data_IF_187869132630
#
_entry.id   IF_187869132630
#
_cell.length_a   1.000
_cell.length_b   1.000
_cell.length_c   1.000
_cell.angle_alpha   90.00
_cell.angle_beta   90.00
_cell.angle_gamma   90.00
#
_symmetry.space_group_name_H-M   'P 1'
#
loop_
_entity.id
_entity.type
_entity.pdbx_description
1 polymer ?
#
# COMPACT_ATOMS: atom_id res chain seq x y z
N UNK A 1 10.71 -39.61 49.02
CA UNK A 1 10.10 -38.94 47.69
C UNK A 1 10.87 -38.26 46.57
N UNK A 2 11.39 -39.15 45.85
CA UNK A 2 12.13 -38.54 45.00
C UNK A 2 11.74 -38.51 43.55
N UNK A 3 11.79 -36.82 43.56
CA UNK A 3 11.15 -36.39 41.80
C UNK A 3 12.10 -36.32 41.03
N UNK A 4 12.50 -37.31 39.83
CA UNK A 4 13.31 -37.29 38.66
C UNK A 4 12.59 -36.21 38.03
N UNK A 5 13.52 -35.10 37.56
CA UNK A 5 12.75 -34.13 36.00
C UNK A 5 13.79 -34.60 34.92
N UNK A 6 12.76 -34.95 33.77
CA UNK A 6 13.06 -35.60 32.55
C UNK A 6 13.74 -34.43 31.91
N UNK A 7 15.09 -33.93 31.84
CA UNK A 7 15.20 -32.96 30.60
C UNK A 7 15.07 -33.45 29.22
N UNK A 8 14.12 -32.74 28.51
CA UNK A 8 13.94 -33.24 26.88
C UNK A 8 15.17 -32.43 26.48
N UNK A 9 15.98 -32.78 26.28
CA UNK A 9 17.32 -32.15 25.14
C UNK A 9 16.46 -32.18 23.88
N UNK A 10 16.28 -31.26 23.38
CA UNK A 10 15.95 -31.22 21.86
C UNK A 10 17.46 -30.90 21.04
N UNK A 11 18.03 -31.95 20.70
CA UNK A 11 19.25 -31.55 19.59
C UNK A 11 18.92 -31.22 18.47
N UNK A 12 19.36 -30.18 18.12
CA UNK A 12 18.77 -29.33 16.92
C UNK A 12 20.05 -29.41 15.91
N UNK A 13 19.74 -30.64 15.27
CA UNK A 13 20.68 -31.12 14.19
C UNK A 13 20.43 -29.81 12.91
N UNK A 14 21.79 -29.32 12.93
CA UNK A 14 21.93 -28.15 11.43
C UNK A 14 22.01 -29.12 10.64
N UNK A 15 21.27 -29.87 10.04
CA UNK A 15 21.77 -30.08 8.19
C UNK A 15 22.14 -28.76 7.54
N UNK A 16 23.24 -28.50 7.36
CA UNK A 16 23.25 -27.85 6.43
C UNK A 16 23.76 -28.65 5.07
N UNK A 17 22.32 -28.56 4.68
CA UNK A 17 22.23 -28.79 3.29
C UNK A 17 22.47 -27.85 2.21
N UNK A 18 23.60 -27.90 1.21
CA UNK A 18 24.21 -27.35 0.00
C UNK A 18 22.85 -27.68 -0.66
N UNK A 19 21.52 -27.52 -0.71
CA UNK A 19 20.67 -27.60 -1.70
C UNK A 19 20.88 -26.77 -2.69
N UNK A 20 21.70 -28.02 -3.93
CA UNK A 20 21.69 -26.95 -5.01
C UNK A 20 20.29 -27.01 -5.69
N UNK A 21 19.74 -25.93 -5.82
CA UNK A 21 18.18 -26.44 -5.96
C UNK A 21 17.96 -27.55 -7.43
N UNK A 22 16.97 -27.98 -6.85
CA UNK A 22 16.77 -28.84 -7.76
C UNK A 22 15.53 -27.86 -8.77
N UNK A 23 16.01 -27.88 -9.92
CA UNK A 23 15.69 -26.81 -10.79
C UNK A 23 14.40 -27.93 -11.36
N UNK A 24 13.10 -28.26 -11.29
CA UNK A 24 12.50 -29.19 -12.19
C UNK A 24 12.82 -29.46 -13.55
N UNK A 25 12.86 -30.16 -13.59
CA UNK A 25 13.10 -30.25 -15.61
C UNK A 25 11.39 -29.89 -16.28
N UNK A 26 11.36 -28.91 -16.57
CA UNK A 26 10.27 -28.31 -16.71
C UNK A 26 9.63 -29.11 -18.12
N UNK A 27 8.35 -29.04 -18.30
CA UNK A 27 7.95 -30.12 -19.16
C UNK A 27 8.21 -30.51 -20.34
N UNK A 28 9.00 -31.63 -20.57
CA UNK A 28 9.42 -32.44 -21.35
C UNK A 28 8.69 -32.46 -23.05
N UNK A 29 8.14 -31.14 -23.52
CA UNK A 29 6.98 -30.99 -24.69
C UNK A 29 8.27 -30.00 -25.17
N UNK A 30 8.29 -30.25 -26.53
CA UNK A 30 9.17 -29.59 -27.67
C UNK A 30 8.91 -28.35 -27.52
N UNK A 31 8.25 -27.52 -26.43
CA UNK A 31 7.84 -25.73 -27.04
C UNK A 31 8.94 -25.39 -25.85
N UNK A 32 9.68 -24.23 -25.60
CA UNK A 32 10.34 -23.57 -24.63
C UNK A 32 9.79 -23.22 -23.55
N UNK A 33 10.29 -23.14 -22.34
CA UNK A 33 9.86 -23.04 -21.48
C UNK A 33 9.35 -21.50 -21.01
N UNK A 34 8.30 -21.38 -20.71
CA UNK A 34 8.16 -19.73 -20.03
C UNK A 34 8.29 -19.06 -19.17
N UNK A 35 9.28 -18.05 -18.98
CA UNK A 35 9.65 -17.73 -17.66
C UNK A 35 9.00 -16.36 -17.17
N UNK A 36 8.10 -16.56 -16.25
CA UNK A 36 7.71 -14.70 -15.79
C UNK A 36 8.53 -14.16 -14.92
N UNK A 37 8.90 -13.36 -15.23
CA UNK A 37 9.49 -12.75 -13.69
C UNK A 37 9.04 -11.21 -13.69
N UNK A 38 9.12 -11.08 -12.63
CA UNK A 38 8.19 -10.03 -12.05
C UNK A 38 9.16 -9.38 -10.84
N UNK A 39 9.02 -7.82 -10.97
CA UNK A 39 8.92 -6.84 -10.11
C UNK A 39 8.48 -5.60 -9.94
N UNK A 40 8.98 -5.03 -9.12
CA UNK A 40 8.25 -3.13 -8.76
C UNK A 40 9.01 -2.59 -9.73
N UNK A 41 8.35 -1.58 -10.54
CA UNK A 41 8.36 -1.11 -11.63
C UNK A 41 9.44 0.17 -10.85
N UNK A 42 9.94 1.15 -11.78
CA UNK A 42 10.90 2.13 -11.32
C UNK A 42 11.85 2.21 -9.96
N UNK A 43 12.90 1.49 -10.17
CA UNK A 43 14.26 2.07 -9.47
C UNK A 43 14.88 3.27 -10.23
N UNK A 44 13.67 4.51 -9.95
CA UNK A 44 14.86 5.94 -10.05
C UNK A 44 14.76 6.45 -7.98
N UNK A 45 16.05 6.42 -8.18
CA UNK A 45 16.67 7.03 -7.20
C UNK A 45 16.69 7.95 -6.25
N UNK A 46 16.71 7.56 -5.17
CA UNK A 46 17.35 9.14 -4.24
C UNK A 46 16.41 9.55 -2.82
N UNK A 47 15.88 8.28 -2.25
CA UNK A 47 15.35 9.16 -0.30
C UNK A 47 14.85 7.71 0.08
N UNK A 48 15.56 7.45 1.02
CA UNK A 48 15.25 6.43 1.87
C UNK A 48 14.16 6.98 2.58
N UNK A 49 13.56 7.32 2.51
CA UNK A 49 12.06 7.84 3.22
C UNK A 49 10.74 7.19 2.22
N UNK A 50 11.23 7.22 1.07
CA UNK A 50 10.12 6.05 -0.23
C UNK A 50 10.17 4.76 -0.20
N UNK A 51 10.92 4.01 0.71
CA UNK A 51 11.35 2.76 1.00
C UNK A 51 10.35 1.95 1.31
N UNK A 52 9.75 1.27 1.01
CA UNK A 52 8.54 0.15 0.96
C UNK A 52 9.21 -1.04 1.96
N UNK A 53 8.41 -1.04 3.86
CA UNK A 53 8.89 -2.12 4.51
C UNK A 53 8.62 -3.37 3.67
N UNK A 54 9.25 -4.65 4.47
CA UNK A 54 9.25 -5.89 4.00
C UNK A 54 7.69 -6.50 3.88
N UNK A 55 6.67 -6.28 4.86
CA UNK A 55 5.10 -6.52 5.08
C UNK A 55 4.74 -6.00 3.49
N UNK A 56 4.93 -4.82 3.29
CA UNK A 56 4.35 -4.39 2.11
C UNK A 56 5.12 -5.06 0.97
N UNK A 57 5.79 -5.50 0.52
CA UNK A 57 6.41 -6.05 -0.19
C UNK A 57 5.97 -7.47 -0.34
N UNK A 58 5.18 -8.30 0.34
CA UNK A 58 5.02 -9.51 0.84
C UNK A 58 4.15 -9.87 -0.54
N UNK A 59 5.07 -11.26 -1.30
CA UNK A 59 4.32 -11.63 -2.07
C UNK A 59 4.11 -13.08 -1.79
N UNK A 60 2.13 -13.63 -1.56
CA UNK A 60 1.72 -14.78 -1.05
C UNK A 60 1.27 -15.42 -2.10
N UNK A 61 0.61 -14.82 -3.23
CA UNK A 61 0.04 -15.56 -4.33
C UNK A 61 0.65 -14.65 -5.29
N UNK A 62 0.60 -15.54 -6.62
CA UNK A 62 0.64 -14.75 -8.03
C UNK A 62 -0.46 -15.32 -9.12
N UNK A 63 -1.20 -14.74 -9.70
CA UNK A 63 -2.09 -15.02 -10.62
C UNK A 63 -1.64 -14.54 -12.11
N UNK A 64 -1.65 -15.19 -12.90
CA UNK A 64 -0.99 -14.87 -14.49
C UNK A 64 -2.66 -14.75 -15.63
N UNK A 65 -2.82 -14.10 -16.38
CA UNK A 65 -4.34 -14.10 -16.93
C UNK A 65 -3.79 -13.50 -18.13
N UNK A 66 -3.82 -14.06 -19.06
CA UNK A 66 -3.58 -14.03 -20.76
C UNK A 66 -4.50 -13.26 -21.66
N UNK A 67 -4.68 -11.86 -22.01
CA UNK A 67 -5.48 -11.56 -22.93
C UNK A 67 -5.40 -11.27 -24.46
N UNK A 68 -5.81 -11.98 -25.35
CA UNK A 68 -5.84 -11.19 -27.03
C UNK A 68 -7.03 -10.43 -27.49
N UNK A 69 -6.18 -8.85 -27.04
CA UNK A 69 -7.08 -7.84 -26.89
C UNK A 69 -7.64 -7.54 -26.42
N UNK A 70 -8.89 -7.47 -26.16
CA UNK A 70 -9.59 -7.40 -24.46
C UNK A 70 -10.09 -8.78 -24.36
N UNK A 71 -10.35 -9.54 -24.57
CA UNK A 71 -10.93 -10.71 -24.30
C UNK A 71 -9.72 -11.80 -24.03
N UNK A 72 -10.46 -12.12 -22.43
CA UNK A 72 -9.45 -13.51 -22.05
C UNK A 72 -9.36 -14.44 -22.40
N UNK A 73 -7.63 -14.84 -22.71
CA UNK A 73 -7.61 -16.85 -23.46
C UNK A 73 -7.96 -17.40 -22.23
N UNK A 74 -8.83 -18.94 -22.52
CA UNK A 74 -8.84 -20.00 -21.68
C UNK A 74 -7.60 -21.07 -23.02
N UNK A 75 -6.40 -21.20 -21.34
CA UNK A 75 -5.20 -21.77 -22.33
C UNK A 75 -4.99 -23.33 -21.91
N UNK A 76 -4.65 -24.39 -22.67
CA UNK A 76 -4.49 -25.61 -21.99
C UNK A 76 -2.90 -25.73 -21.42
N UNK A 77 -3.18 -25.97 -19.61
CA UNK A 77 -1.59 -26.65 -19.58
C UNK A 77 -0.83 -27.85 -20.32
N UNK A 78 0.71 -27.43 -20.40
CA UNK A 78 1.42 -28.50 -20.50
C UNK A 78 0.82 -30.13 -20.74
N UNK A 79 0.71 -29.95 -19.14
CA UNK A 79 0.26 -31.36 -18.22
C UNK A 79 -1.21 -31.94 -19.20
N UNK A 80 -1.85 -30.89 -20.24
CA UNK A 80 -2.93 -31.71 -20.58
C UNK A 80 -4.12 -31.21 -19.28
N UNK A 81 -5.21 -31.36 -19.97
CA UNK A 81 -6.46 -31.20 -18.99
C UNK A 81 -7.65 -30.59 -19.77
N UNK A 82 -8.30 -29.49 -19.30
CA UNK A 82 -9.32 -28.62 -19.24
C UNK A 82 -8.46 -27.24 -19.51
N UNK A 83 -8.86 -26.41 -20.60
CA UNK A 83 -8.25 -25.05 -20.50
C UNK A 83 -8.19 -24.24 -19.29
N UNK A 84 -7.70 -23.51 -18.87
CA UNK A 84 -7.58 -22.97 -17.57
C UNK A 84 -7.74 -21.04 -17.82
N UNK A 85 -8.47 -20.11 -16.62
CA UNK A 85 -8.31 -18.81 -17.40
C UNK A 85 -7.58 -18.00 -16.75
N UNK A 86 -6.99 -18.59 -15.52
CA UNK A 86 -5.28 -18.16 -15.53
C UNK A 86 -4.66 -19.57 -14.59
N UNK A 87 -3.64 -18.86 -14.51
CA UNK A 87 -2.57 -19.90 -13.71
C UNK A 87 -2.12 -18.85 -12.34
N UNK A 88 -2.51 -20.08 -12.10
CA UNK A 88 -2.20 -19.85 -10.18
C UNK A 88 -0.80 -20.23 -9.32
N UNK A 89 -0.11 -19.46 -8.84
CA UNK A 89 0.97 -19.99 -8.06
C UNK A 89 1.28 -19.46 -6.37
N UNK A 90 1.10 -19.97 -5.56
CA UNK A 90 1.55 -19.98 -4.22
C UNK A 90 3.00 -19.83 -3.36
N UNK A 91 3.20 -19.08 -2.95
CA UNK A 91 4.96 -18.76 -2.25
C UNK A 91 5.24 -19.71 -1.63
N UNK A 92 4.29 -20.66 -0.80
CA UNK A 92 4.30 -21.65 -0.26
C UNK A 92 4.67 -23.36 -1.00
N UNK A 93 4.12 -22.92 -1.98
CA UNK A 93 4.52 -24.52 -2.97
C UNK A 93 5.82 -24.55 -3.47
N UNK A 94 6.57 -25.56 -3.03
CA UNK A 94 8.19 -26.10 -3.25
C UNK A 94 7.72 -26.50 -4.51
N UNK A 95 8.56 -25.64 -5.66
CA UNK A 95 8.63 -26.06 -6.69
C UNK A 95 7.84 -24.93 -8.03
N UNK A 96 6.94 -24.16 -7.34
CA UNK A 96 7.04 -23.16 -7.97
C UNK A 96 7.13 -21.76 -8.51
N UNK A 97 8.09 -21.39 -7.40
CA UNK A 97 9.16 -20.59 -7.28
C UNK A 97 10.61 -20.89 -8.04
N UNK A 98 11.54 -20.00 -8.78
CA UNK A 98 12.53 -20.43 -9.12
C UNK A 98 14.17 -20.06 -8.93
N UNK A 99 13.40 -18.44 -8.44
CA UNK A 99 14.07 -18.08 -7.05
C UNK A 99 14.11 -17.49 -5.72
N UNK A 100 14.53 -17.11 -5.16
CA UNK A 100 14.46 -16.27 -4.10
C UNK A 100 15.44 -14.62 -4.54
N UNK A 101 15.10 -14.58 -5.24
CA UNK A 101 15.52 -13.32 -5.78
C UNK A 101 14.76 -12.07 -4.81
N UNK A 102 15.17 -10.82 -3.79
CA UNK A 102 14.17 -10.31 -3.10
C UNK A 102 13.82 -9.03 -4.35
N UNK A 103 14.27 -8.82 -5.04
CA UNK A 103 14.48 -7.87 -6.23
C UNK A 103 13.67 -7.97 -7.32
N UNK A 104 13.59 -9.70 -7.92
CA UNK A 104 12.77 -9.85 -9.25
C UNK A 104 12.54 -11.66 -8.32
N UNK A 105 11.03 -12.20 -8.79
CA UNK A 105 10.16 -13.14 -8.62
C UNK A 105 10.07 -13.78 -9.74
N UNK A 106 10.91 -15.01 -10.02
CA UNK A 106 10.41 -15.66 -11.33
C UNK A 106 9.35 -16.69 -10.97
N UNK A 107 8.16 -17.44 -11.66
CA UNK A 107 7.38 -18.57 -11.54
C UNK A 107 7.61 -19.01 -12.96
N UNK A 108 7.60 -20.50 -13.26
CA UNK A 108 7.30 -21.06 -14.86
C UNK A 108 5.86 -21.03 -15.30
N UNK A 109 5.66 -20.65 -15.92
CA UNK A 109 3.82 -20.87 -16.83
C UNK A 109 4.05 -22.35 -17.29
N UNK A 110 3.00 -23.59 -16.86
CA UNK A 110 2.77 -24.20 -17.60
C UNK A 110 2.24 -24.77 -18.94
N UNK A 111 2.62 -23.84 -19.89
CA UNK A 111 1.36 -23.37 -20.89
C UNK A 111 2.58 -23.59 -22.30
N UNK A 112 1.71 -23.49 -23.42
CA UNK A 112 2.75 -23.47 -24.64
C UNK A 112 3.12 -21.93 -24.65
N UNK A 113 4.41 -21.56 -25.33
CA UNK A 113 4.77 -20.79 -25.76
C UNK A 113 3.95 -20.05 -27.37
N UNK A 114 3.30 -20.64 -27.81
CA UNK A 114 2.92 -20.59 -29.17
C UNK A 114 1.71 -20.07 -28.46
N UNK A 115 0.79 -20.75 -27.94
CA UNK A 115 -0.25 -20.31 -27.20
C UNK A 115 -0.75 -19.17 -26.78
N UNK A 116 0.48 -18.09 -26.01
CA UNK A 116 0.29 -17.14 -25.21
C UNK A 116 1.10 -16.21 -26.26
N UNK A 117 1.62 -16.11 -27.42
CA UNK A 117 2.26 -15.60 -27.81
C UNK A 117 1.54 -14.71 -28.59
N UNK A 118 1.34 -13.37 -28.35
CA UNK A 118 0.65 -12.34 -29.33
C UNK A 118 -0.27 -12.14 -28.16
N UNK A 119 -0.60 -12.30 -27.21
CA UNK A 119 -1.19 -11.79 -25.84
C UNK A 119 -0.84 -11.07 -25.19
N UNK A 120 -1.64 -10.52 -24.31
CA UNK A 120 -0.89 -9.48 -23.01
C UNK A 120 -1.41 -10.47 -21.82
N UNK A 121 -0.17 -10.61 -20.95
CA UNK A 121 -0.10 -11.18 -19.96
C UNK A 121 -0.67 -10.05 -18.56
N UNK A 122 -1.24 -10.55 -17.71
CA UNK A 122 -1.46 -9.23 -16.56
C UNK A 122 -1.04 -10.85 -15.42
N UNK A 123 -0.22 -9.39 -14.75
CA UNK A 123 -0.10 -10.49 -13.26
C UNK A 123 -0.73 -9.63 -12.35
N UNK A 124 -1.02 -10.24 -11.25
CA UNK A 124 -2.14 -10.09 -10.19
C UNK A 124 -1.38 -10.66 -8.97
N UNK A 125 -0.71 -10.03 -8.14
CA UNK A 125 0.12 -10.63 -6.97
C UNK A 125 -0.90 -10.69 -5.57
N UNK A 126 -1.30 -11.33 -4.83
CA UNK A 126 -1.80 -11.05 -3.33
C UNK A 126 -3.68 -10.93 -4.72
N UNK A 127 -3.99 -11.53 -5.36
CA UNK A 127 -5.33 -11.11 -5.84
C UNK A 127 -5.97 -12.13 -4.63
N UNK A 128 -7.24 -11.48 -3.93
CA UNK A 128 -8.31 -11.85 -3.37
C UNK A 128 -9.09 -13.16 -3.80
N UNK A 129 -9.35 -14.41 -2.90
CA UNK A 129 -9.62 -15.86 -3.74
C UNK A 129 -10.68 -15.35 -4.53
N UNK A 130 -11.79 -14.29 -3.98
CA UNK A 130 -13.01 -14.30 -4.42
C UNK A 130 -13.15 -13.57 -5.85
N UNK A 131 -12.38 -12.69 -6.05
CA UNK A 131 -11.96 -12.28 -7.38
C UNK A 131 -10.92 -13.14 -8.50
N UNK A 132 -10.45 -14.45 -7.46
CA UNK A 132 -9.81 -15.14 -8.37
C UNK A 132 -10.97 -16.31 -9.22
N UNK A 133 -11.39 -16.63 -7.68
CA UNK A 133 -12.56 -17.52 -8.34
C UNK A 133 -13.06 -17.73 -10.04
N UNK A 134 -12.99 -16.10 -10.17
CA UNK A 134 -14.24 -15.58 -11.39
C UNK A 134 -13.34 -15.56 -12.48
N UNK A 135 -11.92 -15.81 -12.28
CA UNK A 135 -10.82 -16.20 -13.73
C UNK A 135 -11.03 -17.17 -14.00
N UNK A 136 -11.64 -18.45 -13.08
CA UNK A 136 -12.01 -19.67 -13.91
C UNK A 136 -12.78 -19.76 -14.92
N UNK A 137 -12.51 -20.21 -15.94
CA UNK A 137 -13.41 -20.87 -17.11
C UNK A 137 -14.77 -21.23 -16.77
N UNK A 138 -16.19 -20.51 -17.29
CA UNK A 138 -17.18 -21.05 -16.51
C UNK A 138 -17.71 -20.82 -15.40
N UNK A 139 -16.95 -19.66 -14.51
CA UNK A 139 -17.60 -19.34 -13.31
C UNK A 139 -18.61 -18.62 -13.51
N UNK A 140 -19.27 -18.70 -12.77
CA UNK A 140 -20.97 -17.70 -12.43
C UNK A 140 -20.76 -16.32 -13.51
N UNK A 141 -19.62 -16.22 -12.51
CA UNK A 141 -19.83 -14.32 -12.47
C UNK A 141 -18.11 -14.25 -13.65
N UNK A 142 -17.52 -14.84 -14.06
CA UNK A 142 -16.37 -15.06 -14.89
C UNK A 142 -16.14 -13.63 -15.40
N UNK A 143 -14.72 -13.18 -15.33
CA UNK A 143 -13.97 -12.21 -16.22
C UNK A 143 -13.74 -12.75 -17.37
N UNK A 144 -14.26 -12.14 -18.40
CA UNK A 144 -13.96 -12.34 -19.74
C UNK A 144 -13.26 -11.41 -20.19
N UNK A 145 -13.47 -9.88 -20.02
CA UNK A 145 -12.47 -8.94 -20.33
C UNK A 145 -11.59 -8.44 -19.59
N UNK A 146 -10.72 -7.94 -19.82
CA UNK A 146 -10.08 -6.95 -19.70
C UNK A 146 -10.39 -5.59 -18.69
N UNK A 147 -11.48 -5.15 -19.64
CA UNK A 147 -11.96 -3.82 -18.49
C UNK A 147 -13.19 -4.66 -17.64
N UNK A 148 -13.66 -5.33 -17.29
CA UNK A 148 -14.07 -6.36 -16.16
C UNK A 148 -13.18 -6.56 -15.24
N UNK A 149 -11.94 -7.00 -15.68
CA UNK A 149 -10.67 -7.34 -14.67
C UNK A 149 -10.42 -5.39 -13.80
N UNK A 150 -10.19 -4.71 -14.88
CA UNK A 150 -9.88 -3.88 -14.14
C UNK A 150 -10.92 -3.33 -13.25
N UNK A 151 -12.27 -3.11 -13.23
CA UNK A 151 -13.21 -2.95 -12.58
C UNK A 151 -13.48 -3.56 -11.81
N UNK A 152 -12.75 -4.81 -11.33
CA UNK A 152 -13.18 -5.97 -10.35
C UNK A 152 -12.76 -5.21 -8.86
N UNK A 153 -14.03 -5.28 -8.21
CA UNK A 153 -13.51 -5.09 -6.37
C UNK A 153 -12.62 -6.12 -5.91
N UNK A 154 -11.67 -5.72 -5.24
CA UNK A 154 -10.50 -7.04 -4.79
C UNK A 154 -10.98 -6.76 -3.36
N UNK A 155 -11.72 -5.39 -2.56
CA UNK A 155 -12.04 -5.41 -1.39
C UNK A 155 -12.37 -3.55 -1.17
N UNK A 156 -13.74 -4.10 -0.25
CA UNK A 156 -14.98 -3.34 -0.19
C UNK A 156 -14.42 -2.80 1.55
N UNK A 157 -13.67 -1.79 2.11
CA UNK A 157 -13.44 -1.29 3.41
C UNK A 157 -14.73 -1.16 4.17
N UNK A 158 -14.59 -1.22 5.32
CA UNK A 158 -15.49 -0.99 6.08
C UNK A 158 -15.14 0.36 7.38
N UNK A 159 -13.47 0.24 7.61
CA UNK A 159 -12.56 1.76 8.08
C UNK A 159 -11.52 1.64 6.92
N UNK A 160 -10.89 3.12 7.20
CA UNK A 160 -9.89 3.05 6.46
C UNK A 160 -8.52 2.16 6.90
N UNK A 161 -8.64 1.69 8.16
CA UNK A 161 -7.70 1.11 8.54
C UNK A 161 -7.37 -0.38 8.23
N UNK A 162 -8.77 -0.77 7.69
CA UNK A 162 -9.10 -2.36 7.05
C UNK A 162 -8.18 -2.58 6.12
N UNK A 163 -7.71 -1.69 5.39
CA UNK A 163 -6.67 -1.68 4.42
C UNK A 163 -4.95 -2.13 4.41
N UNK A 164 -4.58 -3.40 5.16
CA UNK A 164 -3.67 -4.08 5.09
C UNK A 164 -3.07 -4.73 4.41
N UNK A 165 -1.49 -4.77 4.77
CA UNK A 165 -0.53 -5.88 3.96
C UNK A 165 -1.04 -6.91 4.56
N UNK A 166 -0.83 -8.10 3.30
CA UNK A 166 -0.25 -8.18 1.52
C UNK A 166 -1.30 -7.53 1.34
N UNK A 167 -0.30 -6.21 0.49
CA UNK A 167 -1.04 -5.50 -0.95
C UNK A 167 -1.09 -6.13 -1.85
N UNK A 168 -2.60 -6.06 -2.94
CA UNK A 168 -2.44 -6.13 -4.07
C UNK A 168 -1.56 -5.34 -4.55
N UNK A 169 -1.20 -6.37 -6.07
CA UNK A 169 -0.25 -5.26 -6.75
C UNK A 169 -0.56 -6.10 -8.44
N UNK A 170 -0.53 -5.24 -9.38
CA UNK A 170 -0.80 -5.30 -10.40
C UNK A 170 0.35 -4.88 -11.70
N UNK A 171 0.26 -5.83 -13.06
CA UNK A 171 0.93 -5.31 -13.82
C UNK A 171 0.91 -5.99 -14.98
N UNK A 172 1.04 -6.00 -16.10
CA UNK A 172 0.81 -6.34 -17.33
C UNK A 172 1.85 -5.76 -18.68
N UNK A 173 2.30 -6.95 -19.66
CA UNK A 173 3.11 -6.66 -20.56
C UNK A 173 2.59 -7.17 -22.02
N UNK A 174 2.88 -7.04 -22.63
CA UNK A 174 3.26 -7.76 -24.13
C UNK A 174 3.68 -8.97 -24.10
N UNK A 175 3.15 -9.99 -24.51
CA UNK A 175 4.45 -11.28 -25.00
C UNK A 175 4.36 -11.23 -26.38
N UNK A 176 5.49 -10.97 -26.71
CA UNK A 176 6.12 -11.88 -28.02
C UNK A 176 7.37 -12.47 -27.82
N UNK A 177 7.08 -13.63 -28.27
CA UNK A 177 8.62 -14.15 -28.67
C UNK A 177 8.82 -15.06 -29.81
N UNK A 178 9.91 -14.62 -29.91
CA UNK A 178 10.66 -14.59 -31.75
C UNK A 178 10.47 -16.17 -32.41
N UNK A 179 10.90 -17.27 -30.86
CA UNK A 179 11.25 -18.77 -31.94
C UNK A 179 10.68 -18.84 -30.35
N UNK A 180 9.52 -19.53 -30.30
CA UNK A 180 8.30 -20.00 -29.38
C UNK A 180 8.91 -21.19 -28.84
N UNK A 181 9.56 -22.19 -29.84
CA UNK A 181 9.05 -23.47 -29.67
C UNK A 181 10.56 -23.86 -29.69
N UNK A 182 11.71 -22.77 -29.64
CA UNK A 182 13.39 -23.91 -29.36
C UNK A 182 14.20 -23.04 -28.22
N UNK A 183 13.52 -21.86 -27.85
CA UNK A 183 13.81 -20.56 -26.84
C UNK A 183 13.45 -21.14 -25.56
N UNK A 184 14.18 -20.71 -24.35
CA UNK A 184 13.69 -20.09 -22.95
C UNK A 184 12.68 -18.77 -23.35
N UNK A 185 11.67 -18.97 -23.37
CA UNK A 185 10.34 -17.55 -23.59
C UNK A 185 10.49 -16.63 -22.11
N UNK A 186 10.55 -15.55 -22.04
CA UNK A 186 11.15 -14.43 -20.56
C UNK A 186 9.89 -13.68 -21.16
N UNK A 187 8.98 -13.48 -19.89
CA UNK A 187 8.43 -12.80 -19.97
C UNK A 187 8.48 -11.54 -18.34
N UNK A 188 8.86 -10.09 -18.86
CA UNK A 188 8.96 -9.39 -17.70
C UNK A 188 7.75 -8.91 -17.77
N UNK A 189 7.45 -8.18 -16.20
CA UNK A 189 6.30 -7.62 -15.95
C UNK A 189 7.11 -6.89 -14.55
N UNK A 190 6.51 -5.47 -14.91
CA UNK A 190 6.66 -4.22 -13.92
C UNK A 190 5.23 -4.63 -12.81
N UNK A 191 5.27 -4.67 -11.96
CA UNK A 191 3.73 -4.15 -10.97
C UNK A 191 3.94 -3.56 -9.98
N UNK A 192 2.78 -2.90 -9.75
CA UNK A 192 2.58 -1.81 -9.00
C UNK A 192 1.53 -2.00 -7.84
N UNK A 193 1.64 -1.71 -6.84
CA UNK A 193 0.33 -1.41 -5.79
C UNK A 193 -0.65 -1.07 -6.01
N UNK A 194 -2.03 -1.43 -5.73
CA UNK A 194 -3.01 -0.75 -6.50
C UNK A 194 -3.39 0.09 -5.45
N UNK A 195 -2.90 0.38 -4.33
CA UNK A 195 -2.93 1.36 -3.28
C UNK A 195 -2.09 2.42 -2.93
N UNK A 196 -1.98 3.57 -2.03
CA UNK A 196 -1.14 4.54 -1.85
C UNK A 196 -0.73 4.65 -0.61
N UNK A 197 0.71 4.65 0.28
CA UNK A 197 0.18 5.33 1.45
C UNK A 197 0.57 6.58 2.08
N UNK A 198 -0.23 6.45 2.83
CA UNK A 198 -0.42 8.02 3.21
C UNK A 198 0.64 8.30 4.80
N UNK A 199 1.12 9.44 4.83
CA UNK A 199 2.42 9.33 6.19
C UNK A 199 1.84 11.14 6.28
N UNK A 200 1.23 10.96 7.71
CA UNK A 200 0.51 13.09 8.38
C UNK A 200 1.94 12.77 9.30
N UNK A 201 2.51 14.30 9.01
CA UNK A 201 3.27 14.99 9.62
C UNK A 201 3.07 16.17 10.85
N UNK A 202 2.78 16.42 11.99
CA UNK A 202 2.22 17.35 12.36
C UNK A 202 3.65 17.89 13.37
N UNK A 203 3.44 19.50 12.84
CA UNK A 203 4.44 20.55 13.57
C UNK A 203 3.34 21.07 14.65
N UNK A 204 3.68 21.28 15.46
CA UNK A 204 3.03 22.06 16.54
C UNK A 204 3.82 23.59 17.03
N UNK A 205 3.54 24.88 16.11
CA UNK A 205 4.63 25.93 16.05
C UNK A 205 3.47 26.56 16.76
N UNK A 206 2.51 26.43 17.41
CA UNK A 206 1.47 26.83 18.40
C UNK A 206 1.82 26.89 20.02
N UNK A 207 1.77 27.71 20.78
CA UNK A 207 2.48 27.57 21.72
C UNK A 207 1.68 27.18 23.34
N UNK A 208 -0.12 27.82 22.72
CA UNK A 208 -1.31 26.80 23.37
C UNK A 208 -1.43 25.26 23.55
N UNK A 209 -0.89 24.82 22.55
CA UNK A 209 -1.46 23.10 22.37
C UNK A 209 -0.39 22.68 23.45
N UNK A 210 -0.94 21.72 24.34
CA UNK A 210 -0.53 20.90 25.09
C UNK A 210 -0.11 19.25 25.03
N UNK A 211 1.08 19.60 24.49
CA UNK A 211 1.41 18.08 24.21
C UNK A 211 1.61 17.08 24.73
N UNK A 212 1.57 17.62 26.43
CA UNK A 212 2.27 16.29 27.50
C UNK A 212 0.54 15.75 27.90
N UNK A 213 -0.51 16.49 28.51
CA UNK A 213 -1.62 16.55 29.41
C UNK A 213 -2.82 15.48 29.09
N UNK A 214 -3.40 15.65 27.31
CA UNK A 214 -4.26 14.97 26.94
C UNK A 214 -3.83 15.07 25.44
N UNK A 215 -3.86 13.15 25.12
CA UNK A 215 -3.52 13.04 24.01
C UNK A 215 -4.56 13.90 22.85
N UNK A 216 -4.13 14.57 21.82
CA UNK A 216 -4.97 14.73 20.56
C UNK A 216 -5.31 13.19 20.01
N UNK A 217 -6.71 13.69 19.12
CA UNK A 217 -7.62 12.58 18.30
C UNK A 217 -7.35 13.05 16.68
N UNK A 218 -7.25 12.12 16.18
CA UNK A 218 -7.52 12.23 14.35
C UNK A 218 -8.58 10.90 14.10
N UNK A 219 -9.26 11.37 12.62
CA UNK A 219 -10.01 10.51 12.29
C UNK A 219 -9.53 10.80 10.79
N UNK A 220 -9.32 9.52 9.77
CA UNK A 220 -9.39 9.78 8.37
C UNK A 220 -11.41 9.80 8.09
N UNK A 221 -11.36 11.13 7.12
CA UNK A 221 -12.73 11.13 7.19
C UNK A 221 -12.95 11.05 5.29
N UNK A 222 -13.96 10.30 5.30
CA UNK A 222 -14.17 10.83 3.45
C UNK A 222 -13.19 9.93 2.30
N UNK A 223 -12.79 8.85 2.99
CA UNK A 223 -11.77 7.90 2.09
C UNK A 223 -12.85 7.07 1.24
N UNK A 224 -11.92 6.55 0.20
CA UNK A 224 -12.82 5.59 -1.04
C UNK A 224 -12.38 4.63 -0.03
N UNK A 225 -14.01 3.71 -0.05
CA UNK A 225 -14.20 2.62 0.48
C UNK A 225 -13.65 1.29 -0.57
N UNK A 226 -13.36 1.19 -1.88
CA UNK A 226 -13.21 0.35 -3.07
C UNK A 226 -12.03 0.52 -3.20
N UNK A 227 -11.54 -1.08 -3.04
CA UNK A 227 -10.17 -1.13 -4.16
C UNK A 227 -9.87 -1.93 -5.30
N UNK A 228 -10.03 -1.11 -6.43
CA UNK A 228 -9.73 -2.10 -7.45
C UNK A 228 -8.63 -2.63 -8.36
N UNK A 229 -8.28 -3.71 -9.12
CA UNK A 229 -7.42 -4.40 -9.59
C UNK A 229 -6.61 -3.49 -10.54
N UNK A 230 -7.70 -2.97 -11.41
CA UNK A 230 -6.82 -2.07 -12.41
C UNK A 230 -7.06 -0.53 -11.31
N UNK A 231 -6.66 0.35 -12.80
CA UNK A 231 -6.67 1.80 -12.06
C UNK A 231 -7.90 2.18 -12.17
N UNK A 232 -8.71 2.33 -11.01
CA UNK A 232 -9.76 3.32 -11.21
C UNK A 232 -10.30 4.53 -10.71
N UNK A 233 -9.94 5.77 -10.86
CA UNK A 233 -10.10 7.12 -10.39
C UNK A 233 -11.82 7.14 -9.74
N UNK A 234 -12.51 6.84 -10.01
CA UNK A 234 -14.18 7.04 -9.39
C UNK A 234 -13.76 6.51 -8.24
N UNK A 235 -14.45 7.36 -7.20
CA UNK A 235 -15.07 7.28 -5.56
C UNK A 235 -16.33 7.00 -5.87
N UNK A 236 -16.18 5.23 -5.51
CA UNK A 236 -17.98 4.47 -5.36
C UNK A 236 -17.92 4.03 -4.07
N UNK A 237 -17.79 5.15 -3.25
CA UNK A 237 -18.56 4.70 -1.77
C UNK A 237 -17.16 5.40 -1.08
N UNK A 238 -17.94 5.93 0.41
CA UNK A 238 -16.48 6.27 1.08
C UNK A 238 -16.58 5.70 2.56
N UNK A 239 -15.71 5.99 3.38
CA UNK A 239 -15.65 5.13 4.75
C UNK A 239 -14.45 6.23 5.38
N UNK A 240 -15.21 5.85 6.75
CA UNK A 240 -14.20 6.81 7.73
C UNK A 240 -13.30 6.32 8.46
N UNK A 241 -12.26 6.18 9.20
CA UNK A 241 -11.59 5.55 9.97
C UNK A 241 -11.77 5.52 11.13
N UNK A 242 -10.92 4.83 12.09
CA UNK A 242 -11.54 5.10 13.34
C UNK A 242 -11.07 6.07 14.18
N UNK A 243 -11.23 6.82 15.33
CA UNK A 243 -10.85 7.88 16.41
C UNK A 243 -10.21 7.83 17.08
N UNK A 244 -8.49 7.88 16.95
CA UNK A 244 -7.41 7.31 17.37
C UNK A 244 -6.97 8.46 18.04
N UNK A 245 -6.34 8.39 18.88
CA UNK A 245 -5.34 9.22 19.74
C UNK A 245 -3.83 9.44 19.15
N UNK A 246 -3.57 10.19 18.49
CA UNK A 246 -2.23 11.06 18.28
C UNK A 246 -1.16 9.84 19.39
N UNK A 247 0.03 9.52 18.45
CA UNK A 247 0.66 9.16 19.34
C UNK A 247 1.45 9.91 20.17
N UNK A 248 2.21 9.99 21.65
CA UNK A 248 3.04 10.94 22.66
C UNK A 248 3.57 12.35 21.80
N UNK A 249 2.55 13.78 21.77
CA UNK A 249 2.91 14.45 21.62
C UNK A 249 4.48 15.15 22.74
N UNK A 250 5.58 14.39 22.14
CA UNK A 250 6.55 14.58 22.58
C UNK A 250 7.02 16.11 23.21
N UNK A 251 6.96 16.40 24.25
CA UNK A 251 7.70 17.97 24.71
C UNK A 251 8.27 18.36 23.37
N UNK A 252 7.55 19.90 23.38
CA UNK A 252 8.27 20.31 22.06
C UNK A 252 9.90 20.25 22.15
N UNK A 253 10.46 20.27 21.12
CA UNK A 253 11.94 20.36 21.59
C UNK A 253 12.41 22.13 21.60
N UNK A 254 13.25 22.23 22.18
CA UNK A 254 13.59 23.55 22.44
C UNK A 254 13.84 24.56 20.90
N UNK A 255 13.31 25.95 20.75
CA UNK A 255 13.12 26.52 19.63
C UNK A 255 14.09 26.53 18.84
N UNK A 256 13.52 25.62 17.37
CA UNK A 256 14.83 25.26 16.22
C UNK A 256 15.17 26.62 16.00
N UNK A 257 17.00 26.42 16.21
CA UNK A 257 17.36 27.20 15.27
C UNK A 257 17.99 26.84 13.76
N UNK A 258 17.51 25.60 13.58
CA UNK A 258 17.92 24.22 12.68
C UNK A 258 16.81 25.22 11.74
N UNK A 259 17.40 24.39 10.02
CA UNK A 259 16.80 24.98 8.83
C UNK A 259 15.48 24.01 8.49
N UNK A 260 15.24 22.80 9.45
CA UNK A 260 14.19 22.14 9.05
C UNK A 260 13.59 21.97 10.75
N UNK A 261 12.50 22.05 10.68
CA UNK A 261 11.49 22.12 11.67
C UNK A 261 11.52 20.41 11.89
N UNK A 262 11.68 20.12 13.59
CA UNK A 262 11.29 18.37 13.62
C UNK A 262 10.16 18.26 13.89
N UNK A 263 9.44 17.35 13.44
CA UNK A 263 8.49 16.95 13.37
C UNK A 263 8.09 16.37 14.92
N UNK A 264 6.84 17.22 15.25
CA UNK A 264 6.13 16.77 17.14
C UNK A 264 5.31 15.53 16.81
N UNK A 265 4.58 15.10 16.00
CA UNK A 265 4.11 13.85 15.94
C UNK A 265 3.96 13.41 14.60
N UNK A 266 4.08 12.42 14.10
CA UNK A 266 3.68 11.54 13.09
C UNK A 266 2.50 10.72 13.23
N UNK A 267 1.08 10.50 12.58
CA UNK A 267 0.27 9.39 12.85
C UNK A 267 0.77 8.33 12.20
N UNK A 268 0.35 7.42 12.36
CA UNK A 268 0.21 6.08 11.86
C UNK A 268 -0.09 6.05 10.54
N UNK A 269 0.96 5.12 9.81
CA UNK A 269 0.79 5.22 8.06
C UNK A 269 -0.46 4.56 7.50
N UNK A 270 -0.60 4.90 6.64
CA UNK A 270 -2.26 4.49 6.43
C UNK A 270 -2.23 4.15 4.99
N UNK A 271 -2.93 2.83 4.28
CA UNK A 271 -2.86 2.61 2.77
C UNK A 271 -4.28 3.55 2.62
N UNK A 272 -4.06 3.53 1.60
CA UNK A 272 -5.59 4.60 0.68
C UNK A 272 -5.46 4.05 -0.68
N UNK A 273 -6.52 4.13 -1.21
CA UNK A 273 -6.93 3.77 -2.96
C UNK A 273 -7.00 5.04 -3.44
N UNK A 274 -6.58 4.56 -4.44
CA UNK A 274 -6.72 5.81 -5.72
C UNK A 274 -7.97 6.74 -5.78
N UNK A 275 -7.65 8.15 -6.32
CA UNK A 275 -9.11 8.51 -6.45
C UNK A 275 -8.21 9.90 -7.49
N UNK A 276 -9.65 10.42 -8.27
CA UNK A 276 -9.25 11.40 -8.91
C UNK A 276 -10.74 12.10 -9.03
N UNK A 277 -10.55 13.01 -8.37
CA UNK A 277 -11.65 14.14 -8.61
C UNK A 277 -11.59 15.59 -8.60
N UNK A 278 -10.23 16.00 -9.24
CA UNK A 278 -10.12 17.21 -9.59
C UNK A 278 -11.28 17.69 -10.61
N UNK A 279 -11.88 17.15 -11.45
CA UNK A 279 -12.79 17.64 -12.48
C UNK A 279 -14.45 17.88 -11.97
N UNK A 280 -14.46 17.26 -10.29
CA UNK A 280 -15.27 17.60 -9.76
C UNK A 280 -15.26 18.54 -8.86
N UNK A 281 -16.87 19.02 -8.31
CA UNK A 281 -16.92 20.20 -7.58
C UNK A 281 -16.28 19.92 -6.29
N UNK A 282 -16.05 20.65 -5.33
CA UNK A 282 -15.77 20.62 -3.94
C UNK A 282 -17.02 20.20 -2.98
N UNK A 283 -18.91 20.94 -3.33
CA UNK A 283 -19.94 20.79 -2.81
C UNK A 283 -20.34 19.61 -3.03
N UNK A 284 -19.79 18.93 -4.60
CA UNK A 284 -20.44 17.78 -4.90
C UNK A 284 -19.69 16.41 -4.39
N UNK A 285 -18.51 16.44 -4.33
CA UNK A 285 -17.18 15.84 -3.82
C UNK A 285 -16.46 16.30 -3.23
N UNK A 286 -16.45 16.27 -1.89
CA UNK A 286 -14.96 16.81 -0.98
C UNK A 286 -14.13 15.86 -1.15
N UNK A 287 -12.85 16.37 -1.45
CA UNK A 287 -11.67 15.69 -0.83
C UNK A 287 -11.53 14.80 0.63
N UNK A 288 -11.19 13.28 0.52
CA UNK A 288 -10.73 13.20 1.61
C UNK A 288 -10.22 14.01 2.74
N UNK A 289 -10.19 13.80 3.86
CA UNK A 289 -9.30 14.72 4.68
C UNK A 289 -8.94 14.02 5.90
N UNK A 290 -7.92 14.46 6.97
CA UNK A 290 -7.52 14.26 8.49
C UNK A 290 -8.30 15.55 9.38
N UNK A 291 -9.17 15.19 10.21
CA UNK A 291 -9.72 15.55 11.23
C UNK A 291 -8.59 15.29 12.44
N UNK A 292 -8.52 16.40 12.82
CA UNK A 292 -7.49 16.99 13.85
C UNK A 292 -8.43 17.27 15.54
N UNK A 293 -8.39 16.70 16.25
CA UNK A 293 -8.56 17.49 17.51
C UNK A 293 -7.83 17.46 18.71
N UNK A 294 -7.18 18.66 19.03
CA UNK A 294 -6.05 19.25 19.43
C UNK A 294 -6.64 19.59 20.82
N UNK A 295 -6.12 19.12 22.08
CA UNK A 295 -6.32 20.19 23.28
C UNK A 295 -5.19 21.58 22.83
N UNK A 296 -6.15 22.59 23.50
CA UNK A 296 -5.64 23.45 24.14
C UNK A 296 -5.75 24.58 25.24
N UNK A 297 -4.48 25.06 26.24
CA UNK A 297 -4.96 25.67 27.25
C UNK A 297 -4.57 27.76 26.90
N UNK A 298 -5.77 27.88 26.37
CA UNK A 298 -5.53 29.70 26.33
C UNK A 298 -5.16 30.65 26.86
N UNK A 299 -5.10 30.66 28.63
CA UNK A 299 -4.67 31.17 29.14
C UNK A 299 -5.61 32.31 30.09
N UNK A 300 -5.18 32.92 31.23
CA UNK A 300 -6.13 34.01 31.74
C UNK A 300 -6.71 34.78 30.62
N UNK A 301 -7.95 34.95 31.05
CA UNK A 301 -8.52 35.68 30.02
C UNK A 301 -9.46 35.28 28.40
N UNK A 302 -10.05 35.05 27.87
CA UNK A 302 -10.42 34.43 26.65
C UNK A 302 -9.51 34.84 25.02
N UNK A 303 -8.38 34.72 25.37
CA UNK A 303 -7.74 35.24 24.28
C UNK A 303 -8.05 35.94 22.98
N UNK A 304 -9.08 35.28 22.09
CA UNK A 304 -9.57 34.53 21.02
C UNK A 304 -10.98 35.44 21.34
N UNK A 305 -11.19 36.45 22.01
CA UNK A 305 -12.45 36.89 21.88
C UNK A 305 -13.78 36.04 21.70
N UNK A 306 -13.62 35.39 22.50
CA UNK A 306 -14.79 34.13 22.91
C UNK A 306 -15.42 33.42 21.72
N UNK A 307 -14.65 33.14 20.89
CA UNK A 307 -14.22 32.11 19.95
C UNK A 307 -14.45 30.93 20.05
N UNK A 308 -13.75 30.19 21.45
CA UNK A 308 -14.16 29.08 22.06
C UNK A 308 -15.21 29.51 23.55
N UNK A 309 -16.24 28.52 23.60
CA UNK A 309 -16.74 28.37 24.83
C UNK A 309 -15.90 28.19 25.87
N UNK A 310 -16.41 28.67 27.47
CA UNK A 310 -15.95 28.17 28.48
C UNK A 310 -15.99 26.85 28.75
N UNK A 311 -14.45 26.34 29.38
CA UNK A 311 -14.53 24.89 29.71
C UNK A 311 -15.37 25.10 30.75
N UNK A 312 -15.65 23.53 30.92
CA UNK A 312 -16.85 23.12 32.02
C UNK A 312 -15.35 23.43 33.71
N UNK A 313 -16.34 24.81 34.02
CA UNK A 313 -15.38 25.03 35.29
C UNK A 313 -14.74 26.66 34.95
N UNK A 314 -15.04 27.03 33.83
CA UNK A 314 -14.85 28.83 33.45
C UNK A 314 -13.36 28.97 32.99
N UNK A 315 -12.20 28.58 33.79
CA UNK A 315 -10.53 28.99 33.80
C UNK A 315 -10.14 28.27 32.80
N UNK A 316 -9.64 29.25 31.32
CA UNK A 316 -9.21 28.23 30.21
C UNK A 316 -7.52 28.29 30.89
N UNK A 317 -7.17 29.09 31.57
CA UNK A 317 -5.45 28.91 32.21
C UNK A 317 -5.26 27.56 32.63
N UNK A 318 -6.17 26.40 32.78
CA UNK A 318 -5.83 25.22 33.52
C UNK A 318 -6.86 24.45 33.29
N UNK A 319 -7.71 24.39 32.25
CA UNK A 319 -8.93 23.59 31.50
C UNK A 319 -8.59 23.52 30.23
N UNK A 320 -7.74 22.47 29.53
CA UNK A 320 -7.89 22.18 28.30
C UNK A 320 -9.44 22.39 27.08
N UNK A 321 -9.34 23.53 26.22
CA UNK A 321 -10.19 23.35 25.17
C UNK A 321 -9.88 22.05 24.27
N UNK A 322 -10.90 22.36 23.39
CA UNK A 322 -10.68 21.33 22.35
C UNK A 322 -10.60 22.18 21.10
N UNK A 323 -9.49 22.20 20.02
CA UNK A 323 -9.55 23.21 18.86
C UNK A 323 -9.17 21.81 17.72
N UNK A 324 -10.35 22.13 16.77
CA UNK A 324 -10.48 21.10 15.47
C UNK A 324 -9.04 21.75 14.31
N UNK A 325 -9.14 20.99 13.50
CA UNK A 325 -8.34 21.43 12.44
C UNK A 325 -8.71 20.48 11.28
N UNK A 326 -8.39 20.66 10.14
CA UNK A 326 -8.37 19.75 9.20
C UNK A 326 -7.15 19.90 7.99
N UNK A 327 -6.82 18.66 7.67
CA UNK A 327 -5.74 18.47 6.68
C UNK A 327 -6.18 17.63 5.24
N UNK A 328 -7.03 18.66 4.58
CA UNK A 328 -7.34 18.70 3.40
C UNK A 328 -6.04 18.12 2.22
N UNK A 329 -6.80 16.48 1.89
CA UNK A 329 -5.72 15.86 0.90
C UNK A 329 -5.86 16.68 -0.23
N UNK A 330 -5.05 16.20 -1.73
CA UNK A 330 -5.51 16.14 -2.73
C UNK A 330 -6.28 15.81 -3.69
N UNK A 331 -6.83 16.49 -4.82
CA UNK A 331 -8.29 15.55 -5.48
C UNK A 331 -7.82 14.62 -6.28
N UNK A 332 -6.50 14.16 -6.00
CA UNK A 332 -5.78 13.17 -7.29
C UNK A 332 -5.01 12.52 -6.26
N UNK A 333 -5.12 11.40 -5.83
CA UNK A 333 -4.27 10.18 -5.46
C UNK A 333 -4.07 9.65 -6.37
N UNK A 334 -2.68 8.98 -6.69
CA UNK A 334 -2.57 7.67 -7.55
C UNK A 334 -1.74 6.27 -6.71
N UNK A 335 -2.30 5.52 -7.20
CA UNK A 335 -1.81 4.61 -6.86
C UNK A 335 -0.27 4.17 -6.55
N UNK A 336 0.43 3.31 -6.14
CA UNK A 336 1.81 2.84 -6.07
C UNK A 336 2.80 4.53 -5.84
N UNK A 337 2.41 5.35 -5.30
CA UNK A 337 3.23 6.13 -4.25
C UNK A 337 3.22 6.49 -2.90
N UNK A 338 3.63 7.25 -2.29
CA UNK A 338 3.90 7.74 -1.31
C UNK A 338 3.82 8.90 -0.82
N UNK A 339 2.51 9.22 -0.26
CA UNK A 339 2.18 10.55 0.06
C UNK A 339 2.54 11.30 1.80
N UNK A 340 3.11 12.35 1.71
CA UNK A 340 3.96 12.47 2.89
C UNK A 340 3.21 13.85 3.10
N UNK A 341 2.44 14.32 4.33
CA UNK A 341 1.64 15.54 4.60
C UNK A 341 2.43 16.27 5.34
N UNK A 342 3.38 17.10 5.41
CA UNK A 342 3.39 17.73 6.44
C UNK A 342 2.84 19.23 6.98
N UNK A 343 1.78 18.77 7.77
CA UNK A 343 0.92 19.90 8.26
C UNK A 343 1.48 20.79 9.50
N UNK A 344 1.31 22.29 9.76
CA UNK A 344 1.66 23.15 10.38
C UNK A 344 0.31 23.58 11.05
N UNK A 345 0.25 23.64 12.60
CA UNK A 345 -0.41 23.99 13.55
C UNK A 345 0.13 25.09 14.05
N UNK A 346 -0.07 26.25 13.90
CA UNK A 346 0.49 28.01 14.06
C UNK A 346 -0.61 28.34 14.78
N UNK A 347 -1.61 28.35 15.27
CA UNK A 347 -2.73 28.87 15.87
C UNK A 347 -3.70 28.34 16.10
N UNK A 348 -5.36 28.70 16.71
CA UNK A 348 -6.26 28.33 17.12
C UNK A 348 -6.82 27.47 16.01
N UNK A 349 -7.60 26.58 15.97
CA UNK A 349 -8.65 26.00 15.36
C UNK A 349 -10.02 26.32 15.56
N UNK A 350 -10.92 25.49 15.19
CA UNK A 350 -12.26 25.99 15.79
C UNK A 350 -12.53 25.18 16.94
N UNK A 351 -13.88 25.54 17.53
CA UNK A 351 -14.65 25.02 18.93
C UNK A 351 -15.33 23.68 18.31
N UNK A 352 -15.28 23.73 17.08
CA UNK A 352 -16.31 22.57 16.65
C UNK A 352 -15.90 21.94 15.54
N UNK A 353 -16.01 20.34 15.45
CA UNK A 353 -15.36 20.00 14.00
C UNK A 353 -15.85 20.24 12.51
N UNK A 354 -17.21 20.56 12.82
CA UNK A 354 -17.98 21.18 11.50
C UNK A 354 -17.51 22.74 10.91
N UNK A 355 -16.76 23.23 11.90
CA UNK A 355 -15.86 24.89 11.33
C UNK A 355 -14.56 24.37 11.47
N UNK A 356 -13.54 23.31 11.45
CA UNK A 356 -12.82 22.79 11.82
C UNK A 356 -11.28 23.79 10.64
N UNK A 357 -10.56 24.24 11.39
CA UNK A 357 -10.11 25.11 10.82
C UNK A 357 -8.74 24.50 9.41
N UNK A 358 -8.71 24.69 8.22
CA UNK A 358 -8.13 24.05 7.26
C UNK A 358 -6.74 23.90 7.68
N UNK A 359 -5.61 23.09 7.84
CA UNK A 359 -3.94 23.36 7.56
C UNK A 359 -3.80 23.63 6.73
N UNK A 360 -2.39 24.80 6.61
CA UNK A 360 -1.94 24.90 5.70
C UNK A 360 -0.89 23.25 5.63
N UNK A 361 -0.34 22.82 4.10
CA UNK A 361 0.21 21.47 4.79
C UNK A 361 1.58 21.84 3.13
N UNK A 362 2.77 20.97 3.70
CA UNK A 362 3.61 20.86 2.36
C UNK A 362 3.25 19.41 2.01
N UNK A 363 2.94 19.18 0.97
CA UNK A 363 2.63 17.63 0.68
C UNK A 363 4.59 17.04 -0.16
N UNK A 364 4.63 16.20 -0.13
CA UNK A 364 5.59 15.46 -0.74
C UNK A 364 5.09 13.97 -1.46
N UNK A 365 5.15 13.98 -2.24
CA UNK A 365 4.48 13.03 -2.97
C UNK A 365 6.11 12.08 -4.28
N UNK A 366 6.06 10.27 -3.57
CA UNK A 366 6.87 10.00 -4.35
C UNK A 366 7.02 8.53 -4.59
N UNK A 367 7.48 8.04 -5.86
CA UNK A 367 7.07 6.76 -6.07
C UNK A 367 7.27 5.91 -4.69
N UNK A 368 6.11 4.91 -4.94
CA UNK A 368 6.98 4.05 -3.59
C UNK A 368 7.85 2.99 -3.94
N UNK A 369 8.68 2.36 -3.54
CA UNK A 369 9.89 2.03 -4.51
C UNK A 369 10.10 0.51 -3.33
N UNK A 370 10.43 -0.43 -4.38
CA UNK A 370 11.19 -1.35 -3.22
C UNK A 370 12.48 -0.97 -2.36
N UNK A 371 12.81 -2.13 -1.49
CA UNK A 371 13.59 -1.33 -0.80
C UNK A 371 14.74 -2.80 -1.25
N UNK A 372 15.46 -3.41 -2.26
CA UNK A 372 16.44 -4.30 -2.61
C UNK A 372 16.61 -4.46 -3.83
N UNK A 373 17.56 -2.83 -3.65
CA UNK A 373 18.51 -2.61 -5.45
C UNK A 373 19.68 -3.77 -4.35
N UNK A 374 20.21 -4.43 -5.64
CA UNK A 374 21.55 -5.62 -5.08
C UNK A 374 22.73 -4.22 -5.23
N UNK A 375 23.39 -4.39 -4.01
CA UNK A 375 24.82 -3.63 -3.84
C UNK A 375 24.13 -1.98 -2.88
N UNK A 376 22.85 -1.83 -2.77
CA UNK A 376 22.58 -0.59 -1.79
C UNK A 376 22.43 -0.84 -0.61
N UNK A 377 23.69 -0.73 0.55
CA UNK A 377 24.05 -1.05 1.87
C UNK A 377 23.50 0.16 2.62
N UNK A 378 22.41 1.30 2.11
CA UNK A 378 22.21 2.55 2.35
C UNK A 378 23.62 3.48 3.09
N UNK A 379 24.54 3.14 2.80
CA UNK A 379 25.44 3.91 3.55
C UNK A 379 26.81 4.79 2.17
N UNK A 380 25.99 4.39 0.79
CA UNK A 380 26.92 5.35 0.12
C UNK A 380 26.80 6.67 -0.36
N UNK A 381 27.12 7.47 0.10
CA UNK A 381 26.65 8.85 -0.62
C UNK A 381 27.62 9.07 -1.49
N UNK A 382 27.01 8.49 -3.01
CA UNK A 382 28.30 8.93 -4.02
C UNK A 382 27.24 10.60 -4.99
N UNK A 383 27.90 11.51 -4.01
CA UNK A 383 27.92 12.61 -4.78
C UNK A 383 28.56 12.81 -6.29
N UNK A 384 27.11 12.99 -7.21
CA UNK A 384 27.44 13.08 -8.67
C UNK A 384 26.62 14.61 -8.93
#
# INVERSE_FOLDING_TARGET
>A
HTLTSALLTVAATLFGACNKGYVPDGPTGGEGKIKLQFGASDLVQHDTRGIATPAENTVNTVDVVFFRGQNKEAITPNSGGAPVGSFHFEATTVGDWVNNDPTTQTVYIPAKASDVNGTTAVTLINLPASVRARLAVGATDEITTVDQLTKAVSQTLATVEDLTTPLLMTGQTNVTFTNPATQDNKIDVNVKRAVSRLDVVLYYDWDKLIPNQQRGLYTFLQFPSKTFVGANADITGRVDGAKTQVADLTAQPAPLTATDPVPTSELPSVYINEYDISAKTASTDPAPYVLLELPAILGDGNPLNGIFPPPAGGDFSTTPVKSYYKVILPRKIERNCRYVLHAHVVGPGSPTADQAVVLQFTLTVRPWIETNVPGFDGTTHENI
#
